data_IF_929672494940
#
_entry.id   IF_929672494940
#
_cell.length_a   1.000
_cell.length_b   1.000
_cell.length_c   1.000
_cell.angle_alpha   90.00
_cell.angle_beta   90.00
_cell.angle_gamma   90.00
#
_symmetry.space_group_name_H-M   'P 1'
#
loop_
_entity.id
_entity.type
_entity.pdbx_description
1 polymer ?
2 non-polymer ?
3 non-polymer ?
4 water ?
#
# COMPACT_ATOMS: atom_id res chain seq x y z
N UNK A 1 -5.90 25.45 15.37
CA UNK A 1 -5.76 24.62 16.54
C UNK A 1 -5.20 23.23 16.27
N UNK A 2 -5.32 22.33 17.25
CA UNK A 2 -5.06 20.92 17.06
C UNK A 2 -6.14 20.04 17.67
N UNK A 3 -7.27 20.62 18.07
CA UNK A 3 -8.28 19.92 18.86
C UNK A 3 -9.25 19.11 17.99
N UNK A 4 -9.70 19.70 16.88
CA UNK A 4 -10.55 18.98 15.94
C UNK A 4 -9.85 17.75 15.39
N UNK A 5 -8.55 17.86 15.08
CA UNK A 5 -7.82 16.74 14.52
C UNK A 5 -7.79 15.55 15.48
N UNK A 6 -7.62 15.82 16.78
CA UNK A 6 -7.67 14.75 17.77
C UNK A 6 -9.03 14.06 17.79
N UNK A 7 -10.11 14.84 17.70
CA UNK A 7 -11.45 14.25 17.68
C UNK A 7 -11.64 13.33 16.48
N UNK A 8 -11.09 13.72 15.33
CA UNK A 8 -11.14 12.87 14.15
C UNK A 8 -10.38 11.56 14.40
N UNK A 9 -9.14 11.68 14.88
CA UNK A 9 -8.35 10.49 15.16
C UNK A 9 -9.02 9.63 16.22
N UNK A 10 -9.68 10.25 17.21
CA UNK A 10 -10.36 9.43 18.21
C UNK A 10 -11.53 8.65 17.58
N UNK A 11 -12.34 9.33 16.77
CA UNK A 11 -13.43 8.64 16.07
C UNK A 11 -12.89 7.48 15.24
N UNK A 12 -11.83 7.71 14.47
CA UNK A 12 -11.27 6.67 13.63
C UNK A 12 -10.72 5.52 14.47
N UNK A 13 -10.13 5.84 15.63
CA UNK A 13 -9.59 4.76 16.45
C UNK A 13 -10.72 3.89 17.03
N UNK A 14 -11.79 4.52 17.52
CA UNK A 14 -12.87 3.75 18.14
C UNK A 14 -13.62 2.93 17.10
N UNK A 15 -13.71 3.42 15.87
CA UNK A 15 -14.35 2.65 14.81
C UNK A 15 -13.53 1.42 14.44
N UNK A 16 -12.21 1.56 14.42
CA UNK A 16 -11.35 0.43 14.12
C UNK A 16 -11.34 -0.60 15.25
N UNK A 17 -11.39 -0.14 16.51
CA UNK A 17 -11.24 -1.00 17.68
C UNK A 17 -12.54 -1.68 18.11
N UNK A 18 -13.70 -1.22 17.65
CA UNK A 18 -14.95 -1.72 18.18
C UNK A 18 -15.09 -3.21 17.84
N UNK A 19 -15.80 -3.94 18.70
CA UNK A 19 -15.93 -5.39 18.54
C UNK A 19 -16.63 -5.72 17.23
N UNK A 20 -16.10 -6.70 16.50
CA UNK A 20 -16.67 -7.06 15.20
C UNK A 20 -16.39 -8.52 14.87
N UNK A 21 -17.35 -9.19 14.25
CA UNK A 21 -17.18 -10.57 13.78
C UNK A 21 -16.54 -10.63 12.40
N UNK A 22 -16.16 -9.50 11.81
CA UNK A 22 -15.73 -9.49 10.42
C UNK A 22 -14.38 -10.18 10.24
N UNK A 23 -13.41 -9.88 11.13
CA UNK A 23 -12.10 -10.52 11.00
C UNK A 23 -12.21 -12.04 11.09
N UNK A 24 -13.16 -12.55 11.88
CA UNK A 24 -13.34 -13.99 11.97
C UNK A 24 -13.96 -14.58 10.71
N UNK A 25 -14.88 -13.85 10.08
CA UNK A 25 -15.44 -14.32 8.81
C UNK A 25 -14.38 -14.34 7.73
N UNK A 26 -13.57 -13.29 7.66
CA UNK A 26 -12.48 -13.23 6.68
C UNK A 26 -11.49 -14.35 6.91
N UNK A 27 -11.15 -14.61 8.19
CA UNK A 27 -10.15 -15.64 8.49
C UNK A 27 -10.59 -17.00 8.00
N UNK A 28 -11.87 -17.34 8.21
CA UNK A 28 -12.35 -18.66 7.81
C UNK A 28 -12.26 -18.86 6.32
N UNK A 29 -12.61 -17.81 5.56
CA UNK A 29 -12.52 -17.87 4.10
C UNK A 29 -11.08 -18.03 3.66
N UNK A 30 -10.19 -17.20 4.22
CA UNK A 30 -8.80 -17.20 3.80
C UNK A 30 -8.14 -18.55 4.07
N UNK A 31 -8.35 -19.09 5.28
CA UNK A 31 -7.80 -20.40 5.61
C UNK A 31 -8.31 -21.47 4.66
N UNK A 32 -9.58 -21.36 4.24
CA UNK A 32 -10.16 -22.30 3.28
C UNK A 32 -9.47 -22.20 1.93
N UNK A 33 -9.21 -20.98 1.47
CA UNK A 33 -8.54 -20.80 0.20
C UNK A 33 -7.11 -21.31 0.26
N UNK A 34 -6.38 -21.00 1.33
CA UNK A 34 -4.99 -21.40 1.44
C UNK A 34 -4.84 -22.92 1.43
N UNK A 35 -5.75 -23.62 2.10
CA UNK A 35 -5.70 -25.07 2.07
C UNK A 35 -5.94 -25.59 0.66
N UNK A 36 -6.86 -24.97 -0.08
CA UNK A 36 -7.18 -25.48 -1.41
C UNK A 36 -6.04 -25.21 -2.39
N UNK A 37 -5.47 -24.00 -2.36
CA UNK A 37 -4.38 -23.65 -3.26
C UNK A 37 -3.13 -24.46 -3.00
N UNK A 38 -2.84 -24.75 -1.72
CA UNK A 38 -1.65 -25.52 -1.37
C UNK A 38 -1.67 -26.93 -1.97
N UNK A 39 -2.83 -27.53 -2.16
CA UNK A 39 -2.84 -28.81 -2.88
C UNK A 39 -3.19 -28.61 -4.35
N UNK A 40 -2.48 -27.68 -4.97
CA UNK A 40 -2.41 -27.53 -6.41
C UNK A 40 -0.95 -27.46 -6.80
N UNK A 41 -0.63 -28.04 -7.97
CA UNK A 41 0.77 -28.17 -8.38
C UNK A 41 1.49 -26.82 -8.44
N UNK A 42 0.77 -25.75 -8.81
CA UNK A 42 1.42 -24.46 -9.02
C UNK A 42 1.47 -23.60 -7.77
N UNK A 43 0.64 -23.87 -6.76
CA UNK A 43 0.52 -22.97 -5.62
C UNK A 43 0.86 -23.67 -4.30
N UNK A 44 1.69 -24.69 -4.32
CA UNK A 44 1.88 -25.39 -3.05
C UNK A 44 2.82 -24.65 -2.10
N UNK A 45 3.47 -23.59 -2.54
CA UNK A 45 4.26 -22.77 -1.63
C UNK A 45 3.57 -21.47 -1.23
N UNK A 46 2.26 -21.40 -1.42
CA UNK A 46 1.54 -20.15 -1.16
C UNK A 46 1.30 -20.02 0.33
N UNK A 47 1.36 -18.79 0.82
CA UNK A 47 1.02 -18.49 2.20
C UNK A 47 0.71 -17.01 2.31
N UNK A 48 0.20 -16.64 3.48
CA UNK A 48 -0.14 -15.25 3.77
C UNK A 48 1.12 -14.41 3.88
N UNK A 49 1.09 -13.20 3.30
CA UNK A 49 2.23 -12.30 3.40
C UNK A 49 2.58 -12.04 4.86
N UNK A 50 1.63 -11.58 5.65
CA UNK A 50 1.80 -11.48 7.09
C UNK A 50 0.77 -12.36 7.79
N UNK A 51 1.25 -13.26 8.65
CA UNK A 51 0.39 -14.17 9.41
C UNK A 51 -0.02 -13.59 10.76
N UNK A 52 -0.30 -12.29 10.84
CA UNK A 52 -0.92 -11.73 12.01
C UNK A 52 -2.43 -11.94 12.00
N UNK A 53 -3.05 -11.87 13.19
CA UNK A 53 -4.49 -12.06 13.30
C UNK A 53 -5.28 -10.80 13.02
N UNK A 54 -4.61 -9.67 12.79
CA UNK A 54 -5.25 -8.40 12.44
C UNK A 54 -5.00 -8.10 10.97
N UNK A 55 -6.07 -7.99 10.20
CA UNK A 55 -5.96 -7.88 8.75
C UNK A 55 -5.71 -6.45 8.30
N UNK A 56 -5.21 -6.32 7.08
CA UNK A 56 -4.84 -5.02 6.55
C UNK A 56 -6.08 -4.28 6.04
N UNK A 57 -6.24 -3.03 6.49
CA UNK A 57 -7.30 -2.14 6.03
C UNK A 57 -6.67 -0.96 5.29
N UNK A 58 -6.62 -1.05 3.96
CA UNK A 58 -6.02 0.05 3.19
C UNK A 58 -6.84 1.32 3.31
N UNK A 59 -8.16 1.21 3.19
CA UNK A 59 -9.05 2.36 3.35
C UNK A 59 -9.28 2.58 4.83
N UNK A 60 -8.73 3.68 5.36
CA UNK A 60 -8.74 3.91 6.81
C UNK A 60 -10.13 4.24 7.34
N UNK A 61 -11.05 4.64 6.48
CA UNK A 61 -12.42 4.94 6.89
C UNK A 61 -13.37 3.77 6.66
N UNK A 62 -12.88 2.63 6.16
CA UNK A 62 -13.73 1.51 5.75
C UNK A 62 -13.35 0.27 6.53
N UNK A 63 -13.94 0.06 7.71
CA UNK A 63 -13.58 -1.10 8.54
C UNK A 63 -14.10 -2.43 8.01
N UNK A 64 -14.90 -2.46 6.95
CA UNK A 64 -15.40 -3.71 6.38
C UNK A 64 -14.71 -4.09 5.09
N UNK A 65 -13.68 -3.34 4.69
CA UNK A 65 -12.93 -3.58 3.46
C UNK A 65 -11.54 -4.08 3.87
N UNK A 66 -11.26 -5.35 3.58
CA UNK A 66 -10.02 -6.00 4.00
C UNK A 66 -9.11 -6.21 2.79
N UNK A 67 -7.81 -6.22 3.04
CA UNK A 67 -6.80 -6.43 2.00
C UNK A 67 -5.87 -7.54 2.44
N UNK A 68 -5.76 -8.61 1.65
CA UNK A 68 -4.85 -9.71 1.99
C UNK A 68 -3.93 -10.00 0.81
N UNK A 69 -2.72 -10.45 1.14
CA UNK A 69 -1.73 -10.78 0.13
C UNK A 69 -1.28 -12.22 0.32
N UNK A 70 -1.32 -12.98 -0.78
CA UNK A 70 -0.82 -14.35 -0.82
C UNK A 70 0.53 -14.32 -1.51
N UNK A 71 1.55 -14.80 -0.83
CA UNK A 71 2.91 -14.76 -1.37
C UNK A 71 3.34 -16.14 -1.82
N UNK A 72 4.18 -16.15 -2.86
CA UNK A 72 4.68 -17.38 -3.43
C UNK A 72 6.18 -17.20 -3.63
N UNK A 73 6.97 -18.03 -2.97
CA UNK A 73 8.42 -17.94 -3.11
C UNK A 73 8.84 -18.47 -4.47
N UNK A 74 9.70 -17.73 -5.17
CA UNK A 74 10.24 -18.15 -6.45
C UNK A 74 11.75 -18.13 -6.39
N UNK A 75 12.38 -19.29 -6.22
CA UNK A 75 13.85 -19.34 -6.25
C UNK A 75 14.39 -18.98 -7.63
N UNK A 76 15.63 -18.51 -7.64
CA UNK A 76 16.42 -18.38 -8.87
C UNK A 76 15.73 -17.51 -9.91
N UNK A 77 15.21 -16.37 -9.45
CA UNK A 77 14.49 -15.46 -10.34
C UNK A 77 15.47 -14.72 -11.23
N UNK A 78 15.08 -14.50 -12.48
CA UNK A 78 15.72 -13.53 -13.37
C UNK A 78 14.70 -12.44 -13.68
N UNK A 79 15.09 -11.19 -13.48
CA UNK A 79 14.24 -10.04 -13.76
C UNK A 79 14.79 -9.27 -14.96
N UNK A 80 13.92 -8.81 -15.85
CA UNK A 80 14.32 -7.91 -16.93
C UNK A 80 13.43 -6.67 -16.85
N UNK A 81 14.05 -5.52 -16.60
CA UNK A 81 13.30 -4.26 -16.53
C UNK A 81 12.57 -4.00 -17.83
N UNK A 82 11.29 -3.63 -17.73
CA UNK A 82 10.46 -3.41 -18.89
C UNK A 82 10.50 -1.93 -19.29
N UNK A 83 10.98 -1.66 -20.51
CA UNK A 83 10.80 -0.39 -21.21
C UNK A 83 11.28 0.80 -20.39
N UNK A 84 12.39 0.58 -19.65
CA UNK A 84 13.01 1.59 -18.81
C UNK A 84 12.05 2.18 -17.76
N UNK A 85 11.03 1.44 -17.33
CA UNK A 85 10.03 1.97 -16.40
C UNK A 85 10.47 1.96 -14.94
N UNK A 86 11.62 1.33 -14.62
CA UNK A 86 12.23 1.30 -13.30
C UNK A 86 11.51 0.42 -12.28
N UNK A 87 10.18 0.31 -12.38
CA UNK A 87 9.35 -0.41 -11.40
C UNK A 87 8.67 -1.65 -11.95
N UNK A 88 8.63 -1.83 -13.28
CA UNK A 88 7.92 -2.93 -13.92
C UNK A 88 8.93 -3.86 -14.57
N UNK A 89 8.69 -5.17 -14.47
CA UNK A 89 9.70 -6.15 -14.84
C UNK A 89 9.07 -7.39 -15.46
N UNK A 90 9.73 -7.96 -16.48
CA UNK A 90 9.44 -9.34 -16.85
C UNK A 90 10.11 -10.28 -15.84
N UNK A 91 9.51 -11.46 -15.64
CA UNK A 91 10.08 -12.48 -14.78
C UNK A 91 10.52 -13.66 -15.63
N UNK A 92 11.80 -14.04 -15.49
CA UNK A 92 12.42 -15.17 -16.18
C UNK A 92 13.04 -16.13 -15.16
N UNK A 93 13.74 -17.15 -15.62
CA UNK A 93 14.36 -18.13 -14.72
C UNK A 93 15.81 -18.45 -15.11
N UNK A 100 10.87 -26.85 -12.13
CA UNK A 100 10.29 -26.04 -11.07
C UNK A 100 8.77 -25.81 -11.29
N UNK A 101 8.02 -25.56 -10.21
CA UNK A 101 6.55 -25.65 -10.29
C UNK A 101 5.89 -24.59 -11.16
N UNK A 102 6.48 -23.42 -11.36
CA UNK A 102 5.80 -22.43 -12.16
C UNK A 102 6.02 -22.61 -13.64
N UNK A 103 6.69 -23.70 -14.03
CA UNK A 103 6.96 -23.93 -15.44
C UNK A 103 5.69 -23.91 -16.28
N UNK A 104 4.56 -24.30 -15.70
CA UNK A 104 3.30 -24.42 -16.44
C UNK A 104 2.74 -23.07 -16.91
N UNK A 105 3.30 -21.94 -16.47
CA UNK A 105 2.83 -20.63 -16.88
C UNK A 105 3.79 -19.89 -17.81
N UNK A 106 4.90 -20.52 -18.19
CA UNK A 106 5.84 -19.86 -19.09
C UNK A 106 5.24 -19.70 -20.48
N UNK A 107 5.58 -18.59 -21.13
CA UNK A 107 5.38 -18.39 -22.55
C UNK A 107 6.76 -18.01 -23.10
N UNK A 108 7.50 -19.01 -23.54
CA UNK A 108 8.90 -18.81 -23.83
C UNK A 108 9.68 -18.84 -22.53
N UNK A 109 10.58 -17.86 -22.36
CA UNK A 109 11.33 -17.71 -21.11
C UNK A 109 10.59 -16.86 -20.08
N UNK A 110 9.43 -16.31 -20.44
CA UNK A 110 8.80 -15.22 -19.71
C UNK A 110 7.59 -15.75 -18.95
N UNK A 111 7.58 -15.49 -17.64
CA UNK A 111 6.48 -15.90 -16.78
C UNK A 111 5.22 -15.10 -17.08
N UNK A 112 4.15 -15.77 -17.48
CA UNK A 112 2.89 -15.11 -17.80
C UNK A 112 2.10 -14.85 -16.52
N UNK A 113 1.91 -13.57 -16.20
CA UNK A 113 1.03 -13.18 -15.10
C UNK A 113 -0.44 -13.54 -15.40
N UNK A 114 -0.92 -13.22 -16.60
CA UNK A 114 -2.34 -13.38 -16.90
C UNK A 114 -2.78 -14.85 -16.82
N UNK A 115 -1.93 -15.76 -17.31
CA UNK A 115 -2.20 -17.19 -17.14
C UNK A 115 -2.21 -17.58 -15.66
N UNK A 116 -1.22 -17.12 -14.90
CA UNK A 116 -1.14 -17.50 -13.49
C UNK A 116 -2.34 -17.01 -12.72
N UNK A 117 -2.77 -15.77 -12.98
CA UNK A 117 -4.00 -15.27 -12.37
C UNK A 117 -5.22 -16.09 -12.77
N UNK A 118 -5.32 -16.50 -14.05
CA UNK A 118 -6.49 -17.23 -14.51
C UNK A 118 -6.71 -18.51 -13.71
N UNK A 119 -5.62 -19.22 -13.38
CA UNK A 119 -5.76 -20.44 -12.59
C UNK A 119 -5.98 -20.12 -11.10
N UNK A 120 -5.27 -19.12 -10.59
CA UNK A 120 -5.50 -18.62 -9.25
C UNK A 120 -6.98 -18.29 -9.05
N UNK A 121 -7.54 -17.46 -9.94
CA UNK A 121 -8.97 -17.16 -9.90
C UNK A 121 -9.82 -18.42 -9.99
N UNK A 122 -9.53 -19.26 -10.99
CA UNK A 122 -10.34 -20.46 -11.21
C UNK A 122 -10.35 -21.36 -9.97
N UNK A 123 -9.18 -21.58 -9.36
CA UNK A 123 -9.10 -22.40 -8.15
C UNK A 123 -9.92 -21.77 -7.03
N UNK A 124 -9.77 -20.45 -6.84
CA UNK A 124 -10.55 -19.75 -5.83
C UNK A 124 -12.03 -19.81 -6.17
N UNK A 125 -12.38 -19.69 -7.45
CA UNK A 125 -13.78 -19.73 -7.86
C UNK A 125 -14.42 -21.06 -7.50
N UNK A 126 -13.72 -22.17 -7.75
CA UNK A 126 -14.27 -23.50 -7.50
C UNK A 126 -14.27 -23.84 -6.00
N UNK A 127 -13.51 -23.11 -5.19
CA UNK A 127 -13.55 -23.29 -3.74
C UNK A 127 -14.63 -22.43 -3.09
N UNK A 128 -14.91 -21.24 -3.64
CA UNK A 128 -15.94 -20.37 -3.09
C UNK A 128 -17.28 -21.08 -3.06
N UNK A 129 -17.66 -21.71 -4.18
CA UNK A 129 -18.94 -22.42 -4.23
C UNK A 129 -19.01 -23.53 -3.20
N UNK A 130 -17.88 -24.15 -2.88
CA UNK A 130 -17.85 -25.24 -1.93
C UNK A 130 -18.27 -24.80 -0.52
N UNK A 131 -18.24 -23.50 -0.24
CA UNK A 131 -18.58 -22.99 1.08
C UNK A 131 -20.08 -23.12 1.36
N UNK A 135 -21.31 -18.08 2.71
CA UNK A 135 -21.95 -17.05 1.90
C UNK A 135 -20.90 -16.12 1.25
N UNK A 136 -20.23 -16.62 0.21
CA UNK A 136 -19.13 -15.92 -0.44
C UNK A 136 -19.45 -15.77 -1.91
N UNK A 137 -19.10 -14.61 -2.49
CA UNK A 137 -19.23 -14.40 -3.93
C UNK A 137 -17.97 -13.71 -4.44
N UNK A 138 -17.66 -13.97 -5.71
CA UNK A 138 -16.44 -13.51 -6.36
C UNK A 138 -16.79 -12.50 -7.44
N UNK A 139 -15.95 -11.47 -7.61
CA UNK A 139 -16.10 -10.54 -8.70
C UNK A 139 -14.76 -10.39 -9.41
N UNK A 140 -14.78 -10.55 -10.74
CA UNK A 140 -13.64 -10.19 -11.57
C UNK A 140 -13.86 -8.78 -12.11
N UNK A 141 -12.83 -7.94 -12.00
CA UNK A 141 -12.84 -6.60 -12.55
C UNK A 141 -11.41 -6.30 -12.98
N UNK A 142 -11.26 -5.43 -13.98
CA UNK A 142 -9.95 -5.22 -14.56
C UNK A 142 -8.94 -4.87 -13.48
N UNK A 143 -7.96 -5.74 -13.33
CA UNK A 143 -7.04 -5.72 -12.23
C UNK A 143 -6.13 -6.92 -12.32
N UNK A 144 -6.02 -7.65 -11.21
CA UNK A 144 -4.82 -8.43 -11.01
C UNK A 144 -3.92 -7.49 -10.24
N UNK A 145 -3.85 -7.70 -8.93
CA UNK A 145 -3.44 -6.73 -7.92
C UNK A 145 -4.44 -5.57 -7.90
N UNK A 146 -5.58 -5.73 -7.19
CA UNK A 146 -5.98 -6.98 -6.52
C UNK A 146 -6.43 -8.03 -7.53
N UNK A 147 -6.05 -9.28 -7.33
CA UNK A 147 -6.43 -10.31 -8.29
C UNK A 147 -7.91 -10.63 -8.19
N UNK A 148 -8.41 -10.72 -6.95
CA UNK A 148 -9.76 -11.18 -6.66
C UNK A 148 -10.35 -10.29 -5.57
N UNK A 149 -11.62 -9.96 -5.70
CA UNK A 149 -12.35 -9.31 -4.61
C UNK A 149 -13.51 -10.21 -4.19
N UNK A 150 -13.53 -10.59 -2.92
CA UNK A 150 -14.62 -11.39 -2.38
C UNK A 150 -15.55 -10.53 -1.55
N UNK A 151 -16.84 -10.85 -1.58
CA UNK A 151 -17.83 -10.16 -0.78
C UNK A 151 -18.50 -11.15 0.17
N UNK A 152 -18.51 -10.81 1.46
CA UNK A 152 -19.01 -11.66 2.52
C UNK A 152 -20.19 -10.97 3.19
N UNK A 153 -21.36 -11.59 3.11
CA UNK A 153 -22.61 -10.92 3.49
C UNK A 153 -22.71 -9.61 2.73
N UNK A 154 -23.20 -8.56 3.38
CA UNK A 154 -23.37 -7.28 2.71
C UNK A 154 -22.09 -6.45 2.78
N UNK A 155 -21.68 -6.07 3.98
CA UNK A 155 -20.66 -5.03 4.11
C UNK A 155 -19.26 -5.54 3.80
N UNK A 156 -18.94 -6.78 4.17
CA UNK A 156 -17.54 -7.19 4.22
C UNK A 156 -17.03 -7.54 2.82
N UNK A 157 -15.90 -6.94 2.45
CA UNK A 157 -15.23 -7.23 1.18
C UNK A 157 -13.75 -7.51 1.46
N UNK A 158 -13.15 -8.39 0.67
CA UNK A 158 -11.75 -8.78 0.84
C UNK A 158 -11.05 -8.79 -0.52
N UNK A 159 -10.00 -7.99 -0.65
CA UNK A 159 -9.16 -8.00 -1.84
C UNK A 159 -8.01 -8.98 -1.63
N UNK A 160 -7.80 -9.87 -2.58
CA UNK A 160 -6.70 -10.83 -2.50
C UNK A 160 -5.72 -10.56 -3.60
N UNK A 161 -4.46 -10.33 -3.23
CA UNK A 161 -3.39 -10.08 -4.18
C UNK A 161 -2.40 -11.23 -4.13
N UNK A 162 -2.03 -11.73 -5.30
CA UNK A 162 -1.00 -12.76 -5.41
C UNK A 162 0.33 -12.06 -5.63
N UNK A 163 1.35 -12.46 -4.88
CA UNK A 163 2.65 -11.82 -4.99
C UNK A 163 3.75 -12.87 -5.10
N UNK A 164 4.75 -12.58 -5.94
CA UNK A 164 5.95 -13.41 -5.94
C UNK A 164 6.93 -12.84 -4.93
N UNK A 165 7.64 -13.72 -4.23
CA UNK A 165 8.67 -13.31 -3.27
C UNK A 165 10.03 -13.75 -3.76
N UNK A 166 11.01 -12.84 -3.67
CA UNK A 166 12.38 -13.09 -4.07
C UNK A 166 13.28 -12.72 -2.91
N UNK A 167 14.19 -13.61 -2.54
CA UNK A 167 15.10 -13.33 -1.43
C UNK A 167 16.44 -12.81 -1.93
N UNK A 168 16.54 -12.51 -3.22
CA UNK A 168 17.77 -11.96 -3.76
C UNK A 168 17.83 -10.46 -3.51
N UNK A 169 19.00 -9.87 -3.77
CA UNK A 169 19.18 -8.46 -3.57
C UNK A 169 18.16 -7.67 -4.40
N UNK A 170 17.81 -6.50 -3.90
CA UNK A 170 16.82 -5.64 -4.54
C UNK A 170 17.30 -5.15 -5.89
N UNK A 171 16.38 -4.88 -6.81
CA UNK A 171 16.81 -4.49 -8.17
C UNK A 171 17.49 -3.13 -8.16
N UNK A 172 18.33 -2.95 -9.20
CA UNK A 172 19.23 -1.80 -9.26
C UNK A 172 18.47 -0.47 -9.17
N UNK A 173 17.21 -0.44 -9.59
CA UNK A 173 16.43 0.79 -9.55
C UNK A 173 16.22 1.31 -8.14
N UNK A 174 16.40 0.46 -7.12
CA UNK A 174 16.23 0.87 -5.73
C UNK A 174 17.54 1.32 -5.07
N UNK A 175 18.67 1.25 -5.78
CA UNK A 175 19.98 1.47 -5.17
C UNK A 175 20.04 2.78 -4.39
N UNK A 176 19.46 3.85 -4.95
CA UNK A 176 19.49 5.15 -4.31
C UNK A 176 18.20 5.51 -3.58
N UNK A 177 17.28 4.56 -3.41
CA UNK A 177 16.04 4.83 -2.70
C UNK A 177 16.17 4.53 -1.21
N UNK A 178 15.04 4.59 -0.51
CA UNK A 178 14.97 4.29 0.94
C UNK A 178 15.98 5.12 1.73
N UNK A 179 15.90 6.42 1.53
CA UNK A 179 16.95 7.33 2.01
C UNK A 179 16.69 7.69 3.47
N UNK A 180 16.75 6.68 4.33
CA UNK A 180 16.43 6.81 5.74
C UNK A 180 17.69 7.01 6.59
N UNK A 181 18.88 7.16 5.98
CA UNK A 181 20.12 7.08 6.75
C UNK A 181 20.22 8.13 7.85
N UNK A 182 19.61 9.30 7.67
CA UNK A 182 19.71 10.37 8.66
C UNK A 182 18.55 10.36 9.63
N UNK A 183 17.60 9.45 9.43
CA UNK A 183 16.44 9.30 10.30
C UNK A 183 16.50 7.99 11.06
N UNK A 184 16.47 6.85 10.37
CA UNK A 184 16.47 5.52 10.99
C UNK A 184 17.87 4.90 11.11
N UNK A 185 18.88 5.46 10.41
CA UNK A 185 20.31 5.10 10.39
C UNK A 185 20.65 4.28 9.15
N UNK A 186 21.92 4.36 8.76
CA UNK A 186 22.43 3.51 7.70
C UNK A 186 22.48 2.05 8.11
N UNK A 187 22.68 1.77 9.41
CA UNK A 187 22.60 0.40 9.90
C UNK A 187 21.24 -0.22 9.60
N UNK A 188 20.16 0.54 9.84
CA UNK A 188 18.83 -0.02 9.62
C UNK A 188 18.54 -0.17 8.13
N UNK A 189 18.90 0.82 7.32
CA UNK A 189 18.73 0.69 5.88
C UNK A 189 19.36 -0.60 5.38
N UNK A 190 20.53 -0.95 5.89
CA UNK A 190 21.20 -2.16 5.44
C UNK A 190 20.43 -3.42 5.86
N UNK A 191 19.95 -3.46 7.11
CA UNK A 191 19.13 -4.59 7.52
C UNK A 191 17.87 -4.70 6.66
N UNK A 192 17.21 -3.57 6.40
CA UNK A 192 15.98 -3.63 5.64
C UNK A 192 16.22 -4.14 4.22
N UNK A 193 17.32 -3.73 3.60
CA UNK A 193 17.61 -4.13 2.23
C UNK A 193 18.07 -5.58 2.12
N UNK A 194 18.35 -6.25 3.24
CA UNK A 194 18.61 -7.69 3.23
C UNK A 194 17.33 -8.50 3.25
N UNK A 195 16.19 -7.85 3.47
CA UNK A 195 14.90 -8.53 3.45
C UNK A 195 14.46 -8.82 2.03
N UNK A 196 13.51 -9.74 1.85
CA UNK A 196 13.02 -10.05 0.51
C UNK A 196 12.25 -8.88 -0.11
N UNK A 197 12.02 -8.98 -1.42
CA UNK A 197 11.14 -8.05 -2.12
C UNK A 197 10.05 -8.87 -2.82
N UNK A 198 8.98 -8.18 -3.20
CA UNK A 198 7.77 -8.82 -3.75
C UNK A 198 7.47 -8.24 -5.12
N UNK A 199 6.77 -9.01 -5.94
CA UNK A 199 6.35 -8.59 -7.28
C UNK A 199 4.88 -8.90 -7.43
N UNK A 200 4.10 -7.93 -7.91
CA UNK A 200 2.66 -8.16 -8.11
C UNK A 200 2.35 -7.94 -9.59
N UNK A 201 1.39 -8.70 -10.15
CA UNK A 201 1.01 -8.48 -11.54
C UNK A 201 0.43 -7.09 -11.73
N UNK A 202 0.92 -6.36 -12.74
CA UNK A 202 0.53 -4.98 -13.00
C UNK A 202 1.08 -4.58 -14.36
N UNK A 203 0.24 -3.94 -15.18
CA UNK A 203 0.67 -3.31 -16.42
C UNK A 203 1.11 -1.87 -16.17
N UNK A 204 1.95 -1.36 -17.07
CA UNK A 204 2.45 0.00 -16.86
C UNK A 204 1.45 1.05 -17.35
N UNK A 205 0.74 0.77 -18.44
CA UNK A 205 -0.33 1.66 -18.90
C UNK A 205 -1.71 1.03 -18.69
N UNK A 211 -0.43 -3.74 -23.01
CA UNK A 211 -0.55 -4.66 -21.89
C UNK A 211 0.32 -5.91 -22.07
N UNK A 212 1.44 -5.96 -21.37
CA UNK A 212 2.39 -7.07 -21.42
C UNK A 212 2.34 -7.86 -20.10
N UNK A 213 3.21 -8.87 -20.02
CA UNK A 213 3.26 -9.75 -18.85
C UNK A 213 4.30 -9.24 -17.86
N UNK A 214 3.95 -8.12 -17.23
CA UNK A 214 4.85 -7.40 -16.33
C UNK A 214 4.38 -7.48 -14.89
N UNK A 215 5.35 -7.30 -13.99
CA UNK A 215 5.16 -7.35 -12.56
C UNK A 215 5.78 -6.10 -11.95
N UNK A 216 5.18 -5.60 -10.89
CA UNK A 216 5.63 -4.38 -10.25
C UNK A 216 6.21 -4.69 -8.87
N UNK A 217 7.33 -4.04 -8.54
CA UNK A 217 7.95 -4.24 -7.24
C UNK A 217 7.01 -3.73 -6.15
N UNK A 218 7.00 -4.44 -5.02
CA UNK A 218 6.12 -4.11 -3.92
C UNK A 218 6.92 -4.24 -2.63
N UNK A 219 6.86 -3.20 -1.80
CA UNK A 219 7.63 -3.20 -0.56
C UNK A 219 6.75 -2.91 0.65
N UNK A 220 5.53 -3.48 0.69
CA UNK A 220 4.59 -3.10 1.75
C UNK A 220 5.02 -3.64 3.11
N UNK A 221 5.86 -4.67 3.14
CA UNK A 221 6.39 -5.18 4.38
C UNK A 221 7.43 -4.24 4.98
N UNK A 222 8.22 -3.55 4.14
CA UNK A 222 9.17 -2.55 4.62
C UNK A 222 8.44 -1.34 5.19
N UNK A 223 7.37 -0.91 4.52
CA UNK A 223 6.54 0.16 5.05
C UNK A 223 6.02 -0.17 6.44
N UNK A 224 5.48 -1.37 6.60
CA UNK A 224 4.91 -1.75 7.89
C UNK A 224 5.99 -1.81 8.98
N UNK A 225 7.17 -2.31 8.63
CA UNK A 225 8.25 -2.39 9.62
C UNK A 225 8.69 -1.01 10.07
N UNK A 226 8.83 -0.06 9.13
CA UNK A 226 9.25 1.28 9.51
C UNK A 226 8.21 1.95 10.39
N UNK A 227 6.92 1.79 10.06
CA UNK A 227 5.88 2.45 10.85
C UNK A 227 5.83 1.91 12.26
N UNK A 228 6.22 0.65 12.46
CA UNK A 228 6.23 0.12 13.82
C UNK A 228 7.55 0.38 14.56
N UNK A 229 8.52 1.04 13.92
CA UNK A 229 9.81 1.34 14.58
C UNK A 229 10.33 2.56 13.82
N UNK A 230 9.71 3.72 14.10
CA UNK A 230 9.74 4.88 13.20
C UNK A 230 10.52 6.06 13.75
N UNK A 231 11.03 6.00 14.99
CA UNK A 231 11.66 7.16 15.57
C UNK A 231 13.16 7.25 15.26
N UNK A 232 13.71 8.47 15.34
CA UNK A 232 15.15 8.57 15.44
C UNK A 232 15.64 7.99 16.75
N UNK A 233 14.93 8.26 17.84
CA UNK A 233 15.21 7.59 19.11
C UNK A 233 14.57 6.21 19.13
N UNK A 234 15.33 5.23 19.64
CA UNK A 234 14.85 3.87 19.68
C UNK A 234 13.64 3.72 20.61
N UNK A 235 13.49 4.62 21.57
CA UNK A 235 12.39 4.57 22.53
C UNK A 235 11.15 5.35 22.07
N UNK A 236 11.16 5.90 20.85
CA UNK A 236 10.03 6.71 20.39
C UNK A 236 8.72 5.97 20.61
N UNK A 237 7.76 6.67 21.21
CA UNK A 237 6.40 6.20 21.46
C UNK A 237 6.33 5.05 22.46
N UNK A 238 7.42 4.70 23.14
CA UNK A 238 7.34 3.71 24.19
C UNK A 238 6.89 4.31 25.52
N UNK A 239 7.28 5.55 25.80
CA UNK A 239 6.63 6.37 26.83
C UNK A 239 5.24 6.72 26.31
N UNK A 240 4.24 5.93 26.72
CA UNK A 240 2.92 5.96 26.09
C UNK A 240 2.19 7.29 26.29
N UNK A 241 2.63 8.12 27.22
CA UNK A 241 2.00 9.41 27.44
C UNK A 241 2.70 10.57 26.72
N UNK A 242 3.82 10.31 26.02
CA UNK A 242 4.54 11.34 25.27
C UNK A 242 4.95 10.81 23.89
N UNK A 243 3.95 10.43 23.12
CA UNK A 243 4.13 9.98 21.74
C UNK A 243 4.75 11.07 20.86
N UNK A 244 5.16 10.63 19.68
CA UNK A 244 5.25 11.50 18.51
C UNK A 244 3.93 11.42 17.75
N UNK A 245 3.76 12.32 16.77
CA UNK A 245 2.51 12.32 16.01
C UNK A 245 2.67 11.79 14.59
N UNK A 246 3.74 11.04 14.29
CA UNK A 246 3.98 10.59 12.92
C UNK A 246 2.82 9.74 12.38
N UNK A 247 2.46 8.67 13.10
CA UNK A 247 1.37 7.79 12.65
C UNK A 247 0.04 8.53 12.53
N UNK A 248 -0.27 9.44 13.47
CA UNK A 248 -1.50 10.24 13.37
C UNK A 248 -1.50 11.13 12.13
N UNK A 249 -0.36 11.74 11.79
CA UNK A 249 -0.29 12.55 10.59
C UNK A 249 -0.55 11.72 9.34
N UNK A 250 0.00 10.50 9.29
CA UNK A 250 -0.25 9.65 8.13
C UNK A 250 -1.72 9.24 8.05
N UNK A 251 -2.37 8.93 9.20
CA UNK A 251 -3.79 8.63 9.16
C UNK A 251 -4.58 9.82 8.65
N UNK A 252 -4.25 11.02 9.13
CA UNK A 252 -5.00 12.20 8.72
C UNK A 252 -4.88 12.42 7.22
N UNK A 253 -3.68 12.23 6.67
CA UNK A 253 -3.50 12.39 5.23
C UNK A 253 -4.27 11.33 4.46
N UNK A 254 -4.23 10.09 4.91
CA UNK A 254 -5.00 9.06 4.24
C UNK A 254 -6.49 9.41 4.25
N UNK A 255 -6.99 9.86 5.41
CA UNK A 255 -8.42 10.15 5.54
C UNK A 255 -8.82 11.36 4.71
N UNK A 256 -7.93 12.34 4.60
CA UNK A 256 -8.22 13.49 3.76
C UNK A 256 -8.46 13.07 2.32
N UNK A 257 -7.55 12.26 1.76
CA UNK A 257 -7.71 11.83 0.38
C UNK A 257 -8.96 10.96 0.20
N UNK A 258 -9.20 10.00 1.12
CA UNK A 258 -10.40 9.15 1.03
C UNK A 258 -11.68 9.96 1.03
N UNK A 259 -11.76 10.97 1.90
CA UNK A 259 -12.98 11.80 1.98
C UNK A 259 -13.15 12.64 0.72
N UNK A 260 -12.05 13.18 0.17
CA UNK A 260 -12.15 13.91 -1.08
C UNK A 260 -12.51 12.98 -2.24
N UNK A 261 -11.96 11.78 -2.27
CA UNK A 261 -12.34 10.85 -3.33
C UNK A 261 -13.81 10.47 -3.25
N UNK A 262 -14.31 10.22 -2.03
CA UNK A 262 -15.74 9.98 -1.88
C UNK A 262 -16.56 11.20 -2.27
N UNK A 263 -16.14 12.38 -1.85
CA UNK A 263 -16.92 13.59 -2.13
C UNK A 263 -17.07 13.79 -3.63
N UNK A 264 -16.13 13.29 -4.43
CA UNK A 264 -16.13 13.54 -5.86
C UNK A 264 -16.14 12.26 -6.69
N UNK A 265 -16.72 11.17 -6.15
CA UNK A 265 -16.83 9.93 -6.91
C UNK A 265 -17.64 10.10 -8.19
N UNK A 266 -18.52 11.12 -8.27
CA UNK A 266 -19.30 11.32 -9.49
C UNK A 266 -18.45 11.88 -10.63
N UNK A 267 -17.54 12.80 -10.32
CA UNK A 267 -16.55 13.24 -11.28
C UNK A 267 -15.40 12.22 -11.33
N UNK A 268 -14.55 12.35 -12.33
CA UNK A 268 -13.45 11.40 -12.49
C UNK A 268 -12.10 11.91 -12.04
N UNK A 269 -11.97 13.20 -11.72
CA UNK A 269 -10.66 13.83 -11.64
C UNK A 269 -9.76 13.24 -10.56
N UNK A 270 -10.34 12.67 -9.50
CA UNK A 270 -9.52 12.13 -8.41
C UNK A 270 -9.30 10.62 -8.52
N UNK A 271 -9.69 10.02 -9.65
CA UNK A 271 -9.66 8.56 -9.77
C UNK A 271 -8.25 8.00 -9.72
N UNK A 272 -7.28 8.69 -10.31
CA UNK A 272 -5.92 8.12 -10.38
C UNK A 272 -5.14 8.27 -9.10
N UNK A 273 -5.66 9.00 -8.10
CA UNK A 273 -4.95 9.14 -6.84
C UNK A 273 -5.31 8.01 -5.88
N UNK A 274 -4.34 7.63 -5.04
CA UNK A 274 -4.54 6.53 -4.11
C UNK A 274 -3.66 6.78 -2.89
N UNK A 275 -3.73 5.84 -1.93
CA UNK A 275 -2.94 6.00 -0.72
C UNK A 275 -1.44 5.92 -1.00
N UNK A 276 -1.02 5.31 -2.11
CA UNK A 276 0.40 5.36 -2.47
C UNK A 276 0.90 6.78 -2.53
N UNK A 277 0.07 7.70 -3.04
CA UNK A 277 0.55 9.06 -3.22
C UNK A 277 0.69 9.77 -1.88
N UNK A 278 -0.28 9.58 -1.00
CA UNK A 278 -0.25 10.19 0.32
C UNK A 278 0.83 9.56 1.19
N UNK A 279 0.93 8.23 1.20
CA UNK A 279 1.99 7.56 1.95
C UNK A 279 3.37 8.04 1.52
N UNK A 280 3.59 8.08 0.20
CA UNK A 280 4.90 8.48 -0.32
C UNK A 280 5.26 9.88 0.14
N UNK A 281 4.33 10.82 0.01
CA UNK A 281 4.63 12.19 0.43
C UNK A 281 4.95 12.25 1.91
N UNK A 282 4.24 11.46 2.72
CA UNK A 282 4.47 11.45 4.16
C UNK A 282 5.87 10.97 4.50
N UNK A 283 6.34 9.91 3.83
CA UNK A 283 7.67 9.38 4.13
C UNK A 283 8.77 10.35 3.72
N UNK A 284 8.54 11.10 2.64
CA UNK A 284 9.46 12.18 2.28
C UNK A 284 9.49 13.26 3.35
N UNK A 285 8.36 13.55 4.00
CA UNK A 285 8.42 14.55 5.07
C UNK A 285 9.14 14.00 6.30
N UNK A 286 9.06 12.69 6.53
CA UNK A 286 9.81 12.03 7.61
C UNK A 286 11.32 12.11 7.37
N UNK A 287 11.74 11.89 6.14
CA UNK A 287 13.13 12.14 5.78
C UNK A 287 13.49 13.60 5.97
N UNK A 288 12.62 14.50 5.51
CA UNK A 288 12.91 15.93 5.63
C UNK A 288 13.06 16.33 7.09
N UNK A 289 12.30 15.69 7.98
CA UNK A 289 12.22 16.09 9.38
C UNK A 289 12.53 14.86 10.23
N UNK A 290 13.82 14.52 10.39
CA UNK A 290 14.17 13.23 11.01
C UNK A 290 14.11 13.20 12.53
N UNK A 291 14.14 14.35 13.20
CA UNK A 291 14.19 14.38 14.66
C UNK A 291 12.82 14.12 15.26
N UNK A 292 12.78 13.33 16.34
CA UNK A 292 11.52 13.08 17.02
C UNK A 292 10.91 14.36 17.57
N UNK A 293 11.75 15.35 17.93
CA UNK A 293 11.23 16.61 18.42
C UNK A 293 10.47 17.40 17.35
N UNK A 294 10.66 17.07 16.09
CA UNK A 294 9.89 17.68 15.01
C UNK A 294 8.52 17.04 14.86
N UNK A 295 8.19 16.09 15.73
CA UNK A 295 6.94 15.36 15.65
C UNK A 295 6.29 15.27 17.02
N UNK A 296 6.47 16.31 17.83
CA UNK A 296 5.89 16.34 19.16
C UNK A 296 4.38 16.24 19.08
N UNK A 297 3.78 15.42 19.95
CA UNK A 297 2.32 15.26 19.89
C UNK A 297 1.57 16.57 20.13
N UNK A 298 2.17 17.52 20.88
CA UNK A 298 1.56 18.84 21.07
C UNK A 298 1.39 19.59 19.75
N UNK A 299 2.22 19.28 18.76
CA UNK A 299 2.28 19.97 17.49
C UNK A 299 1.53 19.23 16.40
N UNK A 300 0.56 18.39 16.76
CA UNK A 300 -0.19 17.62 15.78
C UNK A 300 -0.66 18.50 14.63
N UNK A 301 -1.25 19.65 14.94
CA UNK A 301 -1.78 20.54 13.90
C UNK A 301 -0.70 21.10 13.00
N UNK A 302 0.38 21.60 13.60
CA UNK A 302 1.48 22.13 12.80
C UNK A 302 2.15 21.03 12.00
N UNK A 303 2.29 19.83 12.59
CA UNK A 303 2.91 18.71 11.90
C UNK A 303 2.07 18.24 10.74
N UNK A 304 0.74 18.15 10.95
CA UNK A 304 -0.14 17.81 9.83
C UNK A 304 -0.05 18.86 8.73
N UNK A 305 0.17 20.13 9.10
CA UNK A 305 0.23 21.18 8.10
C UNK A 305 1.49 21.07 7.25
N UNK A 306 2.63 20.72 7.86
CA UNK A 306 3.84 20.40 7.09
C UNK A 306 3.53 19.35 6.03
N UNK A 307 2.82 18.30 6.42
CA UNK A 307 2.52 17.21 5.49
C UNK A 307 1.61 17.69 4.37
N UNK A 308 0.51 18.36 4.72
CA UNK A 308 -0.39 18.93 3.72
C UNK A 308 0.38 19.86 2.80
N UNK A 309 1.18 20.77 3.37
CA UNK A 309 1.93 21.73 2.56
C UNK A 309 2.86 21.02 1.58
N UNK A 310 3.56 20.00 2.03
CA UNK A 310 4.50 19.29 1.16
C UNK A 310 3.78 18.57 0.03
N UNK A 311 2.68 17.85 0.33
CA UNK A 311 1.88 17.21 -0.71
C UNK A 311 1.40 18.23 -1.75
N UNK A 312 1.02 19.42 -1.31
CA UNK A 312 0.57 20.45 -2.24
C UNK A 312 1.72 20.97 -3.12
N UNK A 313 2.93 21.08 -2.56
CA UNK A 313 4.09 21.42 -3.38
C UNK A 313 4.32 20.35 -4.45
N UNK A 314 4.15 19.09 -4.09
CA UNK A 314 4.35 18.01 -5.06
C UNK A 314 3.35 18.10 -6.20
N UNK A 315 2.07 18.32 -5.87
CA UNK A 315 1.05 18.45 -6.91
C UNK A 315 1.38 19.58 -7.87
N UNK A 316 1.85 20.71 -7.33
CA UNK A 316 2.07 21.89 -8.17
C UNK A 316 3.28 21.71 -9.07
N UNK A 317 4.35 21.13 -8.54
CA UNK A 317 5.52 20.86 -9.35
C UNK A 317 5.38 19.61 -10.21
N UNK A 318 4.31 18.84 -10.02
CA UNK A 318 4.11 17.56 -10.72
C UNK A 318 5.30 16.64 -10.52
N UNK A 319 5.80 16.59 -9.29
CA UNK A 319 6.94 15.74 -8.92
C UNK A 319 6.65 15.07 -7.60
N UNK A 320 6.59 13.74 -7.61
CA UNK A 320 6.49 12.95 -6.39
C UNK A 320 7.27 11.67 -6.63
N UNK A 321 8.51 11.63 -6.15
CA UNK A 321 9.39 10.48 -6.35
C UNK A 321 8.95 9.29 -5.49
N UNK A 322 8.85 8.11 -6.12
CA UNK A 322 8.67 6.89 -5.34
C UNK A 322 9.77 6.77 -4.28
N UNK A 323 9.39 6.33 -3.07
CA UNK A 323 10.32 6.36 -1.94
C UNK A 323 11.43 5.31 -2.07
N UNK A 324 11.18 4.23 -2.82
CA UNK A 324 12.14 3.16 -3.06
C UNK A 324 12.85 3.29 -4.40
N UNK A 325 12.21 3.91 -5.38
CA UNK A 325 12.76 3.99 -6.74
C UNK A 325 12.72 5.46 -7.12
N UNK A 326 13.77 6.23 -6.83
CA UNK A 326 13.64 7.70 -6.90
C UNK A 326 13.39 8.24 -8.29
N UNK A 327 13.68 7.48 -9.35
CA UNK A 327 13.47 7.95 -10.72
C UNK A 327 12.06 7.68 -11.21
N UNK A 328 11.23 7.02 -10.43
CA UNK A 328 9.83 6.87 -10.75
C UNK A 328 9.07 8.07 -10.16
N UNK A 329 8.53 8.91 -11.04
CA UNK A 329 7.75 10.08 -10.65
C UNK A 329 6.27 9.73 -10.66
N UNK A 330 5.70 9.57 -9.47
CA UNK A 330 4.29 9.23 -9.33
C UNK A 330 3.37 10.27 -9.94
N UNK A 331 3.85 11.51 -10.02
CA UNK A 331 3.07 12.63 -10.53
C UNK A 331 3.50 13.08 -11.93
N UNK A 332 4.12 12.20 -12.71
CA UNK A 332 4.41 12.57 -14.09
C UNK A 332 3.10 12.74 -14.86
N UNK A 333 3.17 13.54 -15.94
CA UNK A 333 1.93 13.88 -16.64
C UNK A 333 1.39 12.69 -17.44
N UNK A 334 2.23 11.71 -17.79
CA UNK A 334 1.72 10.47 -18.40
C UNK A 334 1.02 9.59 -17.39
N UNK A 335 1.29 9.76 -16.11
CA UNK A 335 0.57 8.98 -15.10
C UNK A 335 -0.71 9.71 -14.70
N UNK A 336 -0.58 10.95 -14.23
CA UNK A 336 -1.70 11.79 -13.84
C UNK A 336 -1.57 13.14 -14.55
N UNK A 337 -2.61 13.54 -15.28
CA UNK A 337 -2.45 14.73 -16.11
C UNK A 337 -2.63 16.01 -15.28
N UNK A 338 -2.27 17.12 -15.91
CA UNK A 338 -2.24 18.42 -15.24
C UNK A 338 -3.61 18.74 -14.66
N UNK A 339 -4.66 18.54 -15.46
CA UNK A 339 -6.02 18.87 -15.05
C UNK A 339 -6.40 18.18 -13.74
N UNK A 340 -6.03 16.91 -13.60
CA UNK A 340 -6.35 16.18 -12.37
C UNK A 340 -5.53 16.67 -11.18
N UNK A 341 -4.26 16.97 -11.38
CA UNK A 341 -3.46 17.47 -10.27
C UNK A 341 -3.92 18.86 -9.83
N UNK A 342 -4.19 19.74 -10.81
CA UNK A 342 -4.69 21.06 -10.49
C UNK A 342 -6.04 20.98 -9.75
N UNK A 343 -6.85 19.97 -10.08
CA UNK A 343 -8.14 19.81 -9.40
C UNK A 343 -7.97 19.39 -7.95
N UNK A 344 -7.02 18.49 -7.65
CA UNK A 344 -6.82 18.10 -6.26
C UNK A 344 -6.19 19.22 -5.44
N UNK A 345 -5.33 20.03 -6.06
CA UNK A 345 -4.75 21.18 -5.36
C UNK A 345 -5.84 22.11 -4.84
N UNK A 346 -6.81 22.46 -5.69
CA UNK A 346 -7.82 23.42 -5.27
C UNK A 346 -8.71 22.84 -4.17
N UNK A 347 -9.05 21.54 -4.25
CA UNK A 347 -9.84 20.95 -3.18
C UNK A 347 -9.09 20.99 -1.85
N UNK A 348 -7.81 20.63 -1.86
CA UNK A 348 -7.06 20.56 -0.59
C UNK A 348 -6.88 21.96 -0.01
N UNK A 349 -6.59 22.96 -0.85
CA UNK A 349 -6.39 24.30 -0.31
C UNK A 349 -7.68 24.92 0.22
N UNK A 350 -8.84 24.50 -0.30
CA UNK A 350 -10.11 24.89 0.32
C UNK A 350 -10.28 24.21 1.66
N UNK A 351 -9.92 22.93 1.77
CA UNK A 351 -9.97 22.26 3.07
C UNK A 351 -9.06 22.97 4.06
N UNK A 352 -7.81 23.21 3.65
CA UNK A 352 -6.82 23.83 4.53
C UNK A 352 -7.28 25.20 5.02
N UNK A 353 -7.92 25.98 4.15
CA UNK A 353 -8.33 27.34 4.50
C UNK A 353 -9.67 27.39 5.23
N UNK A 354 -10.40 26.28 5.31
CA UNK A 354 -11.70 26.25 5.99
C UNK A 354 -11.70 25.27 7.15
N UNK A 355 -10.53 25.02 7.74
CA UNK A 355 -10.39 24.08 8.86
C UNK A 355 -11.03 22.73 8.53
N UNK A 356 -10.63 22.18 7.38
CA UNK A 356 -10.92 20.83 6.88
C UNK A 356 -12.37 20.38 7.11
N UNK A 357 -13.33 20.89 6.34
CA UNK A 357 -14.73 20.43 6.49
C UNK A 357 -14.94 18.93 6.33
N UNK A 358 -14.14 18.22 5.53
CA UNK A 358 -14.33 16.78 5.40
C UNK A 358 -14.12 16.04 6.72
N UNK A 359 -13.55 16.69 7.74
CA UNK A 359 -13.23 16.06 9.00
C UNK A 359 -14.33 16.23 10.06
N UNK A 360 -15.59 16.38 9.66
CA UNK A 360 -16.67 16.40 10.64
C UNK A 360 -17.99 15.92 10.06
X LIG B 1 6.88 7.79 17.75
X LIG C 1 0.72 4.14 -8.44
X LIG C 1 0.72 4.40 -9.79
X LIG C 1 2.91 3.44 -9.97
X LIG C 1 6.55 0.23 -3.86
X LIG C 1 5.02 0.28 -0.77
X LIG C 1 4.81 1.51 -0.02
X LIG C 1 5.22 2.71 -0.48
X LIG C 1 6.04 1.69 -2.48
X LIG C 1 5.02 4.03 0.22
X LIG C 1 6.24 4.58 0.95
X LIG C 1 6.74 3.74 2.11
X LIG C 1 1.81 4.05 -10.56
X LIG C 1 7.57 0.57 -6.11
X LIG C 1 6.49 2.16 -7.80
X LIG C 1 6.37 1.23 -6.78
X LIG C 1 5.05 0.95 -6.37
X LIG C 1 3.97 1.57 -6.94
X LIG C 1 4.12 2.50 -7.97
X LIG C 1 5.42 2.79 -8.40
X LIG C 1 2.94 3.16 -8.60
X LIG C 1 1.83 3.53 -7.84
X LIG C 1 7.74 2.45 -8.22
X LIG C 1 7.08 -0.31 -5.03
X LIG C 1 5.97 -0.50 -2.90
X LIG C 1 5.67 0.49 -1.99
X LIG C 1 5.83 2.81 -1.72
X LIG C 1 6.61 1.58 -3.66
X LIG C 1 4.68 -0.86 -0.45
#
# INVERSE_FOLDING_TARGET
GASKLRAVLEKLKLSRDDISTAAGMVKGVVDHLLLRLKCDSAFRGVGLLNTGSYYEHVKISAPNEFDVMFKLEVPRIQLEEYSNTRAYYFVKFKRNPKENPLSQFLEGEILSASKMLSKFRKIIKEEINDIKDTDVIMKRKRGGSPAVTLLISEKISVDITLALESKSSWPASTQEGLRIQNWLSAKVRKQLRLKPFYLVPKHAKEGNGFQEETWRLSFSHIEKEILNNHGKSKTCCENKEEKCCRKDCLKLMKYLLEQLKERFKDKKHLDKFSSYHVKTAFFHVCTQNPQDSQWDRKDLGLCFDNCVTYFLQCLRTEKLENYFIPEFNLFSSNLIDKRSKEFLTKQIEYERNNEFPVFDEF
ZN ZN
YMO C10 C11 C13 C16 C19 C21 C22 C24 C26 C27 C28 C12 C14 C2 C3 C4 C5 C6 C7 C8 C9 F1 N15 N17 N18 N23 N25 O20
#
